data_IF_470400049797
#
_entry.id   IF_470400049797
#
_cell.length_a   1.000
_cell.length_b   1.000
_cell.length_c   1.000
_cell.angle_alpha   90.00
_cell.angle_beta   90.00
_cell.angle_gamma   90.00
#
_symmetry.space_group_name_H-M   'P 1'
#
loop_
_entity.id
_entity.type
_entity.pdbx_description
1 polymer ?
#
# COMPACT_ATOMS: atom_id res chain seq x y z
N UNK A 1 -0.62 15.45 -19.17
CA UNK A 1 -0.99 16.28 -18.53
C UNK A 1 -2.51 16.60 -19.33
N UNK A 2 -2.80 16.89 -20.71
CA UNK A 2 -3.13 17.03 -21.68
C UNK A 2 -4.33 16.44 -21.99
N UNK A 3 -4.46 14.93 -21.64
CA UNK A 3 -5.36 14.02 -21.75
C UNK A 3 -6.53 13.99 -20.61
N UNK A 4 -5.68 14.28 -19.51
CA UNK A 4 -6.75 14.16 -17.82
C UNK A 4 -7.21 15.17 -18.12
N UNK A 5 -7.00 16.44 -18.71
CA UNK A 5 -8.10 17.90 -18.74
C UNK A 5 -9.00 17.60 -19.73
N UNK A 6 -8.47 16.98 -20.86
CA UNK A 6 -9.78 17.05 -21.49
C UNK A 6 -10.50 15.79 -21.20
N UNK A 7 -10.42 14.74 -20.52
CA UNK A 7 -11.39 14.28 -19.72
C UNK A 7 -11.85 14.17 -18.50
N UNK A 8 -11.72 16.07 -18.37
CA UNK A 8 -12.75 16.64 -17.55
C UNK A 8 -12.14 15.93 -15.82
N UNK A 9 -10.88 15.30 -15.91
CA UNK A 9 -10.22 14.57 -15.36
C UNK A 9 -9.35 15.79 -13.93
N UNK A 10 -9.50 16.31 -12.50
CA UNK A 10 -8.79 17.20 -11.98
C UNK A 10 -7.48 16.34 -11.67
N UNK A 11 -6.49 17.34 -11.78
CA UNK A 11 -5.20 17.12 -11.41
C UNK A 11 -4.76 17.73 -10.47
N UNK A 12 -4.47 17.03 -9.28
CA UNK A 12 -3.83 17.42 -7.65
C UNK A 12 -2.48 17.27 -7.93
N UNK A 13 -1.43 18.10 -8.06
CA UNK A 13 0.14 18.26 -7.73
C UNK A 13 0.22 19.17 -6.56
N UNK A 14 0.89 18.63 -5.47
CA UNK A 14 1.22 19.43 -4.44
C UNK A 14 3.21 19.58 -4.55
N UNK A 15 3.70 20.53 -4.43
CA UNK A 15 5.24 20.71 -4.98
C UNK A 15 6.16 20.19 -3.97
N UNK A 16 6.86 19.69 -3.66
CA UNK A 16 7.81 18.89 -2.86
C UNK A 16 7.08 17.61 -2.31
N UNK A 17 6.04 16.67 -3.15
CA UNK A 17 5.72 15.67 -2.00
C UNK A 17 5.18 14.57 -3.35
N UNK A 18 5.34 13.43 -2.60
CA UNK A 18 5.27 12.53 -3.41
C UNK A 18 3.69 12.17 -4.24
N UNK A 19 3.33 11.92 -5.14
CA UNK A 19 2.00 11.14 -5.30
C UNK A 19 1.29 10.59 -4.79
N UNK A 20 2.28 9.37 -4.28
CA UNK A 20 1.61 8.59 -2.93
C UNK A 20 0.93 9.19 -1.61
N UNK A 21 1.83 10.44 -1.30
CA UNK A 21 1.67 10.96 0.06
C UNK A 21 0.24 11.40 -0.13
N UNK A 22 0.19 12.12 -1.50
CA UNK A 22 -1.51 13.14 -1.81
C UNK A 22 -2.21 12.19 -1.52
N UNK A 23 -2.17 10.79 -2.41
CA UNK A 23 -3.11 9.80 -2.84
C UNK A 23 -3.28 9.22 -1.22
N UNK A 24 -2.60 9.11 -0.45
CA UNK A 24 -3.06 8.82 1.00
C UNK A 24 -3.99 9.58 1.76
N UNK A 25 -3.40 10.62 1.62
CA UNK A 25 -3.93 11.86 2.54
C UNK A 25 -5.45 12.11 1.83
N UNK A 26 -5.41 11.69 0.48
CA UNK A 26 -6.85 12.30 -0.27
C UNK A 26 -8.11 10.90 0.19
N UNK A 27 -7.50 9.92 0.49
CA UNK A 27 -7.98 8.51 0.85
C UNK A 27 -8.64 8.50 1.98
N UNK A 28 -7.53 9.08 3.01
CA UNK A 28 -8.46 9.59 4.36
C UNK A 28 -9.26 10.92 4.33
N UNK A 29 -9.18 11.89 3.78
CA UNK A 29 -10.27 12.85 3.92
C UNK A 29 -11.36 11.90 3.00
N UNK A 30 -11.48 11.28 2.28
CA UNK A 30 -12.78 10.39 1.60
C UNK A 30 -13.15 9.74 2.69
N UNK A 31 -12.40 9.11 3.05
CA UNK A 31 -13.10 8.17 3.91
C UNK A 31 -14.23 8.81 5.22
N UNK A 32 -13.37 9.77 5.70
CA UNK A 32 -14.39 10.70 6.89
C UNK A 32 -14.98 11.21 6.70
N UNK A 33 -15.66 11.26 5.14
CA UNK A 33 -16.51 11.76 4.94
C UNK A 33 -17.68 10.44 4.82
N UNK A 34 -17.39 9.31 4.87
CA UNK A 34 -18.08 8.07 4.41
C UNK A 34 -18.45 7.45 3.43
N UNK A 35 -17.52 8.25 2.29
CA UNK A 35 -17.27 7.61 1.10
C UNK A 35 -16.78 6.31 1.33
N UNK A 36 -16.26 5.47 -0.01
CA UNK A 36 -15.44 4.58 -0.74
C UNK A 36 -14.64 4.86 -1.47
N UNK A 37 -13.37 4.43 -1.67
CA UNK A 37 -12.31 5.00 -2.43
C UNK A 37 -11.70 3.91 -3.31
N UNK A 38 -11.62 4.14 -4.46
CA UNK A 38 -10.66 2.99 -5.48
C UNK A 38 -9.62 3.90 -6.64
N UNK A 39 -8.46 2.83 -5.76
CA UNK A 39 -7.35 3.61 -6.19
C UNK A 39 -6.70 2.89 -7.96
N UNK A 40 -6.87 3.28 -8.67
CA UNK A 40 -6.33 3.39 -9.94
C UNK A 40 -4.70 3.11 -10.30
N UNK A 41 -4.31 2.49 -9.76
CA UNK A 41 -2.41 2.16 -10.27
C UNK A 41 -2.15 0.74 -10.17
N UNK A 42 -1.03 0.41 -10.90
CA UNK A 42 0.46 -0.93 -11.08
C UNK A 42 0.85 -0.57 -9.46
N UNK A 43 1.23 0.40 -9.05
CA UNK A 43 1.94 0.40 -7.93
C UNK A 43 1.74 -0.26 -6.63
N UNK A 44 2.20 -1.19 -5.86
CA UNK A 44 2.32 -1.75 -4.88
C UNK A 44 1.81 -1.68 -3.65
N UNK A 45 2.35 -0.34 -3.40
CA UNK A 45 3.12 0.50 -1.89
C UNK A 45 1.44 1.07 -1.66
N UNK A 46 0.32 1.37 -2.86
CA UNK A 46 -0.55 1.81 -2.18
C UNK A 46 -1.56 0.53 -1.36
N UNK A 47 -1.29 -0.70 -1.54
CA UNK A 47 -1.60 -1.75 -0.73
C UNK A 47 -1.62 -1.63 0.41
N UNK A 48 -0.59 -0.75 0.95
CA UNK A 48 -0.88 -0.44 2.25
C UNK A 48 -2.38 0.26 2.41
N UNK A 49 -2.91 0.96 1.99
CA UNK A 49 -3.87 1.64 2.10
C UNK A 49 -5.40 1.13 2.02
N UNK A 50 -5.13 -0.77 2.35
CA UNK A 50 -6.18 -0.92 1.70
C UNK A 50 -6.94 -1.41 3.00
N UNK A 51 -7.99 -1.60 2.65
CA UNK A 51 -9.86 -1.80 4.08
C UNK A 51 -10.70 -1.81 3.53
N UNK A 52 -11.75 -2.19 4.12
CA UNK A 52 -12.82 -2.19 3.69
C UNK A 52 -13.78 -1.43 3.08
N UNK A 53 -13.11 0.01 3.06
CA UNK A 53 -13.72 0.98 1.92
C UNK A 53 -12.64 1.38 0.74
N UNK A 54 -11.58 1.11 1.01
CA UNK A 54 -10.40 1.09 -0.04
C UNK A 54 -10.00 0.13 -0.66
N UNK A 55 -10.08 -0.05 -1.96
CA UNK A 55 -10.04 -0.95 -3.39
C UNK A 55 -8.88 -0.37 -4.34
N UNK A 56 -8.21 -1.20 -4.41
CA UNK A 56 -7.04 -0.73 -6.03
C UNK A 56 -7.89 -1.59 -7.25
N UNK A 57 -7.56 -0.68 -8.56
CA UNK A 57 -7.90 -1.32 -9.50
C UNK A 57 -6.51 -1.06 -9.94
N UNK A 58 -5.92 -2.66 -10.46
CA UNK A 58 -4.66 -2.69 -11.25
C UNK A 58 -4.36 -3.79 -12.59
N UNK A 59 -3.71 -3.18 -13.38
CA UNK A 59 -3.50 -4.46 -14.45
C UNK A 59 -3.38 -5.77 -13.97
N UNK A 60 -3.70 -6.44 -14.21
CA UNK A 60 -3.57 -8.06 -14.57
C UNK A 60 -2.62 -8.75 -15.75
N UNK A 61 -1.47 -8.24 -16.05
CA UNK A 61 -0.55 -8.55 -17.37
C UNK A 61 -1.09 -10.21 -17.75
N UNK A 62 -1.12 -10.90 -17.44
CA UNK A 62 -1.29 -12.41 -17.99
C UNK A 62 -2.60 -12.22 -18.23
N UNK A 63 -3.39 -11.68 -18.07
CA UNK A 63 -4.87 -12.22 -18.14
C UNK A 63 -5.04 -10.79 -19.21
N UNK A 64 -4.36 -10.12 -19.67
CA UNK A 64 -4.61 -8.79 -20.11
C UNK A 64 -5.94 -7.92 -20.09
N UNK A 65 -6.18 -7.99 -18.72
CA UNK A 65 -7.55 -7.62 -18.07
C UNK A 65 -7.32 -6.59 -16.88
N UNK A 66 -7.88 -5.72 -16.59
CA UNK A 66 -7.98 -5.12 -14.73
C UNK A 66 -8.84 -5.61 -13.98
N UNK A 67 -8.27 -5.75 -12.78
CA UNK A 67 -8.79 -6.30 -11.66
C UNK A 67 -8.88 -5.32 -9.95
N UNK A 68 -9.89 -5.34 -9.53
CA UNK A 68 -10.15 -5.58 -8.63
C UNK A 68 -9.28 -6.36 -7.19
N UNK A 69 -8.43 -5.44 -6.49
CA UNK A 69 -7.51 -5.66 -5.27
C UNK A 69 -8.14 -5.41 -4.00
N UNK A 70 -8.43 -6.11 -3.24
CA UNK A 70 -9.23 -5.81 -1.98
C UNK A 70 -8.82 -5.92 -0.82
N UNK A 71 -9.50 -5.77 0.21
CA UNK A 71 -8.82 -6.39 1.93
C UNK A 71 -8.82 -7.93 2.02
N UNK A 72 -9.70 -8.78 0.78
CA UNK A 72 -9.73 -9.84 1.27
C UNK A 72 -8.37 -10.76 0.32
N UNK A 73 -8.19 -10.23 -0.94
CA UNK A 73 -7.17 -10.62 -2.22
C UNK A 73 -5.85 -10.36 -1.24
N UNK A 74 -5.34 -9.14 -0.06
CA UNK A 74 -4.39 -9.13 0.71
C UNK A 74 -4.15 -10.28 1.86
N UNK A 75 -5.42 -9.92 2.21
CA UNK A 75 -5.35 -11.28 3.48
C UNK A 75 -5.10 -12.41 3.26
N UNK A 76 -6.15 -12.99 1.92
CA UNK A 76 -5.26 -14.43 1.30
C UNK A 76 -3.82 -14.39 0.74
N UNK A 77 -3.30 -13.39 0.73
CA UNK A 77 -1.98 -13.50 -0.30
C UNK A 77 -0.44 -13.15 0.93
N UNK A 78 -0.97 -11.98 2.06
CA UNK A 78 0.01 -12.25 3.03
C UNK A 78 -0.22 -12.73 4.14
N UNK A 79 -1.38 -13.21 4.27
CA UNK A 79 -1.97 -14.16 5.63
C UNK A 79 -1.71 -12.92 6.88
N UNK A 80 -1.83 -11.53 6.80
CA UNK A 80 -1.55 -10.33 7.85
C UNK A 80 -2.91 -9.51 6.97
N UNK A 81 -3.34 -8.39 7.63
CA UNK A 81 -3.44 -7.03 7.50
C UNK A 81 -2.53 -6.07 7.01
N UNK A 82 -3.10 -4.93 6.25
CA UNK A 82 -1.91 -4.34 5.56
C UNK A 82 -1.23 -3.06 6.50
N UNK A 83 -1.40 -3.03 7.51
CA UNK A 83 -0.87 -1.99 8.88
C UNK A 83 0.15 -3.65 9.41
N UNK A 84 0.24 -4.38 9.74
CA UNK A 84 1.02 -5.72 10.49
C UNK A 84 1.78 -5.30 8.69
N UNK A 85 1.67 -6.12 7.95
CA UNK A 85 2.52 -5.81 7.09
C UNK A 85 3.55 -4.51 6.79
N UNK A 86 2.48 -3.35 7.11
CA UNK A 86 3.86 -2.29 6.70
C UNK A 86 5.06 -2.01 7.67
N UNK A 87 4.23 -2.71 9.02
CA UNK A 87 4.87 -2.88 10.50
C UNK A 87 5.97 -3.75 10.01
N UNK A 88 6.11 -4.58 9.42
CA UNK A 88 6.73 -6.02 8.75
C UNK A 88 7.68 -5.41 8.18
N UNK A 89 7.56 -4.38 6.78
CA UNK A 89 8.60 -3.95 5.97
C UNK A 89 9.09 -2.77 7.15
N UNK A 90 8.95 -2.26 7.67
CA UNK A 90 9.66 -1.27 8.55
C UNK A 90 10.68 -2.70 9.26
N UNK A 91 10.53 -3.50 9.99
CA UNK A 91 11.61 -3.53 10.26
C UNK A 91 12.43 -4.76 9.39
N UNK A 92 12.01 -5.25 8.30
CA UNK A 92 12.99 -6.27 7.11
C UNK A 92 13.20 -5.53 6.61
N UNK A 93 13.32 -4.51 6.17
CA UNK A 93 13.63 -3.57 5.10
C UNK A 93 12.79 -4.04 3.87
N UNK A 94 13.36 -3.39 2.75
CA UNK A 94 13.14 -3.20 1.32
C UNK A 94 14.95 -3.16 0.56
N UNK A 95 14.59 -4.66 -0.05
CA UNK A 95 15.98 -4.26 -0.70
C UNK A 95 15.89 -4.19 -2.49
N UNK A 96 14.40 -3.93 -2.69
CA UNK A 96 14.36 -2.90 -3.52
C UNK A 96 14.28 -1.78 -4.12
N UNK A 97 14.21 -0.96 -2.55
CA UNK A 97 14.80 0.17 -2.74
C UNK A 97 15.54 0.72 -1.88
N UNK A 98 16.35 -0.49 -1.30
CA UNK A 98 17.74 -0.14 -0.90
C UNK A 98 17.92 0.05 0.38
N UNK A 99 16.48 0.06 1.36
CA UNK A 99 16.07 0.38 2.88
C UNK A 99 16.65 -1.42 3.64
N UNK A 100 17.55 -0.73 4.29
CA UNK A 100 18.21 -1.90 4.89
C UNK A 100 17.26 -2.29 6.04
N UNK A 101 17.13 -3.32 6.79
CA UNK A 101 16.21 -4.57 7.51
C UNK A 101 17.31 -4.59 8.69
N UNK A 102 16.56 -5.09 9.72
CA UNK A 102 17.35 -5.52 10.93
C UNK A 102 18.25 -6.29 10.76
N UNK A 103 17.80 -7.63 9.97
CA UNK A 103 18.78 -8.39 9.45
C UNK A 103 19.69 -8.04 9.23
N UNK A 104 20.56 -7.49 9.09
CA UNK A 104 21.80 -6.84 8.65
C UNK A 104 22.57 -6.57 9.87
N UNK A 105 22.16 -6.47 11.20
CA UNK A 105 22.48 -5.75 12.08
C UNK A 105 22.25 -7.01 13.24
N UNK A 106 21.39 -7.83 13.49
CA UNK A 106 21.21 -9.17 13.94
C UNK A 106 21.19 -10.20 13.35
N UNK A 107 22.65 -11.56 13.60
CA UNK A 107 22.46 -12.44 12.67
C UNK A 107 21.12 -13.30 13.40
N UNK A 108 20.47 -13.96 12.85
CA UNK A 108 19.63 -15.03 12.96
C UNK A 108 18.30 -14.58 13.23
N UNK A 109 18.02 -13.04 13.26
CA UNK A 109 16.57 -11.98 13.26
C UNK A 109 16.27 -12.29 11.57
N UNK A 110 14.77 -12.32 11.15
CA UNK A 110 14.05 -12.46 10.13
C UNK A 110 12.60 -12.04 10.18
N UNK A 111 11.81 -12.65 9.40
CA UNK A 111 11.06 -12.71 9.01
C UNK A 111 9.77 -13.14 10.30
N UNK A 112 10.25 -14.19 10.69
CA UNK A 112 9.53 -15.16 11.78
C UNK A 112 9.44 -14.47 13.16
N UNK A 113 11.12 -13.96 13.82
CA UNK A 113 11.20 -13.03 15.03
C UNK A 113 10.46 -11.48 14.69
N UNK A 114 10.53 -11.09 13.39
CA UNK A 114 9.69 -10.04 13.18
C UNK A 114 8.53 -9.73 13.86
N UNK A 115 7.39 -11.24 12.80
CA UNK A 115 6.06 -11.47 13.00
C UNK A 115 5.61 -11.73 14.43
N UNK A 116 6.74 -12.32 15.58
CA UNK A 116 6.69 -12.75 16.58
C UNK A 116 6.59 -11.43 17.61
N UNK A 117 7.72 -10.28 16.97
CA UNK A 117 7.83 -9.32 17.96
C UNK A 117 6.28 -8.14 17.67
N UNK A 118 5.79 -8.76 15.98
CA UNK A 118 4.76 -7.28 16.29
C UNK A 118 3.22 -8.31 16.99
N UNK A 119 3.43 -9.13 16.61
CA UNK A 119 2.10 -10.00 17.39
C UNK A 119 2.36 -9.80 19.19
N UNK A 120 3.48 -9.40 19.74
CA UNK A 120 3.58 -9.59 21.09
C UNK A 120 3.82 -7.88 21.66
N UNK A 121 3.74 -6.95 20.49
CA UNK A 121 3.82 -5.65 21.35
C UNK A 121 2.78 -4.56 20.24
N UNK A 122 2.51 -4.57 18.51
CA UNK A 122 2.22 -3.91 17.87
C UNK A 122 0.46 -3.78 18.56
N UNK A 123 0.23 -3.06 19.50
CA UNK A 123 -0.85 -2.77 20.26
C UNK A 123 -1.51 -2.00 19.47
#
# INVERSE_FOLDING_TARGET
>A
MDVLRKCNVPVVKVEGNEADDVVATLVEQVLERGYRVVIASPDKDFKQLISENVQIVMPLAELDRWCFYTLKHFMAQYNCDPHSDLSLRCIMGDEVDGVPGIQHLVPGFGRRTALKLLKKHAH
#
